data_IF_721999926160
#
_entry.id   IF_721999926160
#
_cell.length_a   1.000
_cell.length_b   1.000
_cell.length_c   1.000
_cell.angle_alpha   90.00
_cell.angle_beta   90.00
_cell.angle_gamma   90.00
#
_symmetry.space_group_name_H-M   'P 1'
#
loop_
_entity.id
_entity.type
_entity.pdbx_description
1 polymer ?
#
# COMPACT_ATOMS: atom_id res chain seq x y z
N UNK A 1 -29.89 44.40 -29.21
CA UNK A 1 -29.53 43.74 -28.31
C UNK A 1 -28.53 42.09 -28.22
N UNK A 2 -27.18 43.05 -28.69
CA UNK A 2 -26.22 41.38 -29.25
C UNK A 2 -25.71 41.07 -27.30
N UNK A 3 -25.88 39.20 -27.36
CA UNK A 3 -25.48 38.63 -26.11
C UNK A 3 -23.69 38.20 -26.49
N UNK A 4 -22.83 39.08 -25.94
CA UNK A 4 -21.00 38.85 -25.89
C UNK A 4 -21.34 37.29 -24.95
N UNK A 5 -20.85 36.51 -26.01
CA UNK A 5 -20.21 35.33 -25.23
C UNK A 5 -18.87 35.38 -24.54
N UNK A 6 -18.66 34.92 -23.60
CA UNK A 6 -17.54 34.91 -22.96
C UNK A 6 -16.76 33.57 -22.94
N UNK A 7 -16.19 33.44 -23.75
CA UNK A 7 -15.36 32.28 -23.88
C UNK A 7 -13.98 32.13 -22.64
N UNK A 8 -13.98 31.13 -21.90
CA UNK A 8 -13.07 31.04 -20.68
C UNK A 8 -12.21 30.43 -21.80
N UNK A 9 -10.96 31.21 -21.84
CA UNK A 9 -9.55 29.93 -21.73
C UNK A 9 -9.08 29.20 -21.02
N UNK A 10 -9.44 28.22 -20.62
CA UNK A 10 -8.50 27.29 -19.60
C UNK A 10 -7.33 26.99 -19.88
N UNK A 11 -6.21 28.03 -19.92
CA UNK A 11 -4.94 27.87 -19.46
C UNK A 11 -4.48 26.63 -19.23
N UNK A 12 -3.57 25.62 -19.97
CA UNK A 12 -2.98 24.04 -19.61
C UNK A 12 -2.11 24.84 -18.86
N UNK A 13 -2.31 23.23 -17.54
CA UNK A 13 -1.35 24.11 -16.08
C UNK A 13 0.06 23.99 -16.70
N UNK A 14 0.92 24.89 -16.14
CA UNK A 14 2.42 24.84 -16.76
C UNK A 14 2.93 23.92 -15.72
N UNK A 15 3.00 22.81 -16.12
CA UNK A 15 3.90 21.36 -15.61
C UNK A 15 5.38 22.20 -15.21
N UNK A 16 5.64 21.84 -13.40
CA UNK A 16 7.13 22.07 -13.24
C UNK A 16 8.18 20.57 -14.10
N UNK A 17 8.70 21.69 -15.09
CA UNK A 17 9.73 20.65 -16.04
C UNK A 17 10.94 21.50 -14.84
N UNK A 18 11.41 20.31 -14.38
CA UNK A 18 12.62 20.26 -13.90
C UNK A 18 13.76 20.65 -14.63
N UNK A 19 14.34 21.77 -13.97
CA UNK A 19 15.71 22.32 -14.66
C UNK A 19 16.37 20.84 -15.17
N UNK A 20 17.25 21.26 -16.62
CA UNK A 20 17.92 20.39 -17.25
C UNK A 20 19.07 20.03 -16.47
N UNK A 21 19.21 18.87 -15.62
CA UNK A 21 20.10 18.56 -15.07
C UNK A 21 20.22 17.57 -13.85
N UNK A 22 18.71 18.00 -12.83
CA UNK A 22 18.81 17.05 -11.57
C UNK A 22 17.29 16.41 -11.73
N UNK A 23 18.37 14.69 -11.26
CA UNK A 23 17.18 13.92 -10.79
C UNK A 23 16.07 14.21 -10.37
N UNK A 24 14.47 14.14 -10.64
CA UNK A 24 13.69 14.19 -10.26
C UNK A 24 13.58 13.47 -8.80
N UNK A 25 12.56 14.06 -7.89
CA UNK A 25 12.67 13.50 -6.38
C UNK A 25 12.01 12.07 -6.39
N UNK A 26 12.35 11.38 -5.40
CA UNK A 26 12.05 9.91 -5.45
C UNK A 26 10.83 9.86 -4.53
N UNK A 27 9.43 9.27 -4.90
CA UNK A 27 8.32 9.59 -4.63
C UNK A 27 8.36 8.38 -3.64
N UNK A 28 7.26 8.40 -1.90
CA UNK A 28 7.65 7.23 -0.95
C UNK A 28 5.90 7.11 -0.77
N UNK A 29 5.37 6.07 -0.89
CA UNK A 29 3.95 5.81 -0.41
C UNK A 29 4.19 4.74 0.94
N UNK A 30 3.20 4.59 1.41
CA UNK A 30 2.93 3.52 2.70
C UNK A 30 1.83 2.80 2.20
N UNK A 31 1.91 1.48 2.75
CA UNK A 31 0.96 0.50 2.99
C UNK A 31 0.97 0.08 4.08
N UNK A 32 0.16 0.68 4.78
CA UNK A 32 -0.03 -0.44 6.32
C UNK A 32 -1.27 -1.33 6.29
N UNK A 33 -0.86 -2.75 6.75
CA UNK A 33 -1.60 -4.11 6.61
C UNK A 33 -2.56 -4.21 7.85
N UNK A 34 -3.44 -3.94 8.23
CA UNK A 34 -3.97 -4.24 9.66
C UNK A 34 -5.29 -5.70 9.77
N UNK A 35 -4.85 -6.28 10.19
CA UNK A 35 -5.44 -7.75 9.81
C UNK A 35 -5.51 -8.77 11.19
N UNK A 36 -7.09 -9.40 11.47
CA UNK A 36 -6.76 -10.22 12.16
C UNK A 36 -7.93 -11.32 11.87
N UNK A 37 -7.67 -12.58 11.89
CA UNK A 37 -8.37 -13.12 11.32
C UNK A 37 -10.18 -13.80 11.94
N UNK A 38 -10.48 -14.51 11.52
CA UNK A 38 -11.76 -15.24 12.68
C UNK A 38 -11.38 -16.42 12.82
N UNK A 39 -11.13 -16.34 14.63
CA UNK A 39 -10.76 -17.12 14.99
C UNK A 39 -11.38 -18.29 15.12
N UNK A 40 -12.80 -18.38 15.10
CA UNK A 40 -13.41 -19.89 15.19
C UNK A 40 -14.66 -19.79 14.77
N UNK A 41 -14.52 -21.02 13.80
CA UNK A 41 -16.16 -21.17 12.63
C UNK A 41 -17.39 -20.47 13.69
N UNK A 42 -17.89 -19.76 12.90
CA UNK A 42 -19.10 -19.42 13.40
C UNK A 42 -19.50 -19.12 14.54
N UNK A 43 -18.11 -18.42 15.33
CA UNK A 43 -18.18 -17.73 16.48
C UNK A 43 -17.42 -16.25 16.40
N UNK A 44 -18.25 -15.25 17.37
CA UNK A 44 -18.05 -13.99 17.65
C UNK A 44 -16.57 -14.39 18.02
N UNK A 45 -15.84 -13.42 18.13
CA UNK A 45 -14.35 -12.99 18.62
C UNK A 45 -14.66 -13.31 20.60
N UNK A 46 -15.77 -12.55 20.93
CA UNK A 46 -16.44 -12.95 21.85
C UNK A 46 -16.94 -14.09 22.50
N UNK A 47 -17.65 -14.65 21.84
CA UNK A 47 -17.78 -16.33 21.83
C UNK A 47 -16.61 -17.35 22.18
N UNK A 48 -16.07 -17.35 21.06
CA UNK A 48 -14.25 -17.64 20.98
C UNK A 48 -13.51 -17.27 22.43
N UNK A 49 -13.13 -16.15 22.85
CA UNK A 49 -12.97 -15.73 24.25
C UNK A 49 -13.52 -16.82 25.63
N UNK A 50 -14.88 -16.43 25.54
CA UNK A 50 -15.43 -16.59 26.93
C UNK A 50 -15.55 -18.30 26.50
N UNK A 51 -15.60 -19.38 25.25
CA UNK A 51 -15.51 -20.60 25.49
C UNK A 51 -14.12 -21.12 25.44
N UNK A 52 -13.19 -20.12 25.89
CA UNK A 52 -11.33 -20.70 25.75
C UNK A 52 -10.80 -21.64 24.87
N UNK A 53 -11.27 -21.37 23.71
CA UNK A 53 -10.82 -22.29 22.39
C UNK A 53 -9.60 -22.35 22.38
N UNK A 54 -9.11 -20.89 23.10
CA UNK A 54 -7.62 -20.99 22.66
C UNK A 54 -6.64 -21.13 24.21
N UNK A 55 -5.59 -20.94 24.52
CA UNK A 55 -4.50 -21.20 25.41
C UNK A 55 -4.39 -19.35 25.66
N UNK A 56 -4.59 -18.85 24.75
CA UNK A 56 -4.17 -17.15 24.96
C UNK A 56 -5.63 -16.88 24.77
N UNK A 57 -5.73 -15.20 25.41
CA UNK A 57 -6.49 -14.66 25.02
C UNK A 57 -6.94 -14.24 23.55
N UNK A 58 -7.69 -14.68 22.86
CA UNK A 58 -8.37 -13.74 21.48
C UNK A 58 -8.36 -11.89 21.40
N UNK A 59 -8.93 -11.88 22.68
CA UNK A 59 -9.41 -10.46 23.35
C UNK A 59 -8.35 -9.64 23.64
N UNK A 60 -7.15 -10.13 24.56
CA UNK A 60 -6.42 -9.61 24.63
C UNK A 60 -5.42 -9.19 23.45
N UNK A 61 -5.17 -10.03 22.54
CA UNK A 61 -4.35 -10.07 21.29
C UNK A 61 -5.05 -8.61 20.35
N UNK A 62 -6.24 -8.27 20.69
CA UNK A 62 -6.93 -6.82 20.16
C UNK A 62 -6.42 -6.23 21.07
N UNK A 63 -6.61 -5.91 22.20
CA UNK A 63 -6.75 -4.85 23.25
C UNK A 63 -5.20 -4.29 23.81
N UNK A 64 -4.04 -5.23 23.16
CA UNK A 64 -2.86 -4.97 23.23
C UNK A 64 -2.49 -3.91 21.67
N UNK A 65 -3.71 -3.57 20.73
CA UNK A 65 -3.30 -2.62 19.26
C UNK A 65 -4.36 -2.30 19.31
N UNK A 66 -4.84 -1.80 20.20
CA UNK A 66 -6.20 -0.69 20.00
C UNK A 66 -5.65 0.50 19.44
N UNK A 67 -4.09 1.29 19.42
CA UNK A 67 -3.10 2.38 18.78
C UNK A 67 -3.93 1.97 16.94
N UNK A 68 -3.17 1.07 16.62
CA UNK A 68 -3.09 0.85 15.33
C UNK A 68 -4.86 0.78 14.69
N UNK A 69 -5.71 0.00 15.58
CA UNK A 69 -6.96 -0.48 15.02
C UNK A 69 -8.15 0.92 15.04
N UNK A 70 -7.20 1.98 16.03
CA UNK A 70 -8.37 3.64 15.73
C UNK A 70 -7.81 4.58 15.54
N UNK A 71 -6.35 5.05 15.82
CA UNK A 71 -6.27 6.70 15.77
C UNK A 71 -4.98 6.77 15.04
N UNK A 72 -3.69 6.18 14.95
CA UNK A 72 -2.53 5.83 14.39
C UNK A 72 -2.13 6.16 13.26
N UNK A 73 -2.95 5.07 12.39
CA UNK A 73 -2.71 5.36 11.09
C UNK A 73 -3.20 6.85 10.83
N UNK A 74 -4.82 7.74 11.37
CA UNK A 74 -5.01 9.34 10.88
C UNK A 74 -4.13 9.86 12.18
N UNK A 75 -3.12 9.68 13.04
CA UNK A 75 -2.39 10.99 13.37
C UNK A 75 -1.24 11.17 12.51
N UNK A 76 -0.95 9.94 12.18
CA UNK A 76 0.28 10.02 11.65
C UNK A 76 0.09 11.03 10.03
N UNK A 77 -1.21 10.84 9.34
CA UNK A 77 -1.45 11.72 8.12
C UNK A 77 -2.01 12.83 8.51
N UNK A 78 -2.28 12.73 9.81
CA UNK A 78 -2.84 13.81 10.16
C UNK A 78 -1.27 14.96 10.34
N UNK A 79 -0.66 14.42 11.18
CA UNK A 79 1.06 15.12 11.12
C UNK A 79 1.29 15.91 10.09
N UNK A 80 1.31 14.92 8.88
CA UNK A 80 1.68 15.14 7.68
C UNK A 80 1.12 16.70 6.85
N UNK A 81 -0.68 16.56 6.78
CA UNK A 81 -1.18 17.07 6.41
C UNK A 81 -0.76 18.70 7.55
N UNK A 82 -0.97 18.98 8.58
CA UNK A 82 -0.39 20.00 9.46
C UNK A 82 0.48 20.54 8.52
N UNK A 83 1.95 19.76 8.17
CA UNK A 83 2.93 20.35 8.32
C UNK A 83 3.32 20.71 6.66
N UNK A 84 1.67 20.75 6.05
CA UNK A 84 1.77 21.75 4.55
C UNK A 84 2.44 20.56 3.39
N UNK A 85 2.54 19.04 3.96
CA UNK A 85 2.91 17.42 2.77
C UNK A 85 1.43 17.66 1.48
N UNK A 86 1.54 18.36 0.47
CA UNK A 86 -0.05 18.31 -0.27
C UNK A 86 -0.45 16.73 -0.82
N UNK A 87 0.51 16.22 -0.61
CA UNK A 87 0.15 14.67 -1.17
C UNK A 87 -0.13 13.60 -0.43
N UNK A 88 0.74 14.31 0.43
CA UNK A 88 0.99 13.13 1.77
C UNK A 88 -0.09 12.40 2.49
N UNK A 89 -0.13 11.04 2.36
CA UNK A 89 -1.48 9.97 2.50
C UNK A 89 -0.55 8.52 2.89
N UNK A 90 -1.81 7.81 3.08
CA UNK A 90 -0.88 6.12 2.84
C UNK A 90 -2.63 5.62 2.77
N UNK A 91 -2.07 4.23 1.86
CA UNK A 91 -2.76 3.71 1.89
C UNK A 91 -2.60 2.43 3.12
N UNK A 92 -3.89 1.54 3.28
CA UNK A 92 -4.62 1.31 4.60
C UNK A 92 -5.70 -0.17 3.91
N UNK A 93 -4.62 -1.57 4.12
CA UNK A 93 -5.53 -2.62 4.22
C UNK A 93 -6.07 -2.82 5.71
N UNK A 94 -7.41 -2.71 5.57
CA UNK A 94 -8.20 -3.28 7.10
C UNK A 94 -9.26 -4.01 6.40
N UNK A 95 -8.83 -5.92 7.40
CA UNK A 95 -9.59 -6.55 6.45
C UNK A 95 -11.12 -6.51 7.27
N UNK A 96 -11.79 -7.31 6.55
CA UNK A 96 -13.08 -7.41 6.93
C UNK A 96 -13.47 -8.21 8.49
N UNK A 97 -12.44 -9.16 8.29
CA UNK A 97 -12.32 -10.09 9.60
C UNK A 97 -11.75 -9.47 10.80
N UNK A 98 -11.49 -8.55 10.44
CA UNK A 98 -11.02 -7.64 11.81
C UNK A 98 -11.96 -6.42 12.26
N UNK A 99 -12.83 -5.77 11.34
CA UNK A 99 -13.66 -4.95 11.35
C UNK A 99 -14.62 -5.97 11.48
N UNK A 100 -15.24 -6.85 11.61
CA UNK A 100 -16.26 -8.17 12.25
C UNK A 100 -16.05 -8.30 13.79
N UNK A 101 -14.64 -8.57 14.01
CA UNK A 101 -14.13 -8.79 15.25
C UNK A 101 -14.18 -7.39 16.16
N UNK A 102 -13.95 -5.90 15.94
CA UNK A 102 -14.15 -4.96 16.37
C UNK A 102 -15.02 -4.53 16.67
N UNK A 103 -15.85 -4.77 16.11
CA UNK A 103 -17.60 -4.63 16.15
C UNK A 103 -18.12 -5.34 17.11
N UNK A 104 -17.69 -6.58 17.45
CA UNK A 104 -18.15 -7.90 18.41
C UNK A 104 -17.20 -6.94 19.69
N UNK A 105 -16.51 -6.98 19.55
CA UNK A 105 -16.02 -6.27 20.85
C UNK A 105 -16.67 -5.05 21.23
N UNK A 106 -16.68 -3.85 20.57
CA UNK A 106 -17.46 -2.59 20.53
C UNK A 106 -19.09 -3.10 20.98
N UNK A 107 -19.40 -3.83 20.01
CA UNK A 107 -20.86 -4.09 20.74
C UNK A 107 -21.26 -4.86 22.37
N UNK A 108 -20.15 -5.83 22.45
CA UNK A 108 -19.93 -6.74 24.27
C UNK A 108 -19.47 -5.61 24.96
N UNK A 109 -19.19 -4.68 24.98
CA UNK A 109 -18.81 -3.43 25.66
C UNK A 109 -17.37 -3.92 26.26
N UNK A 110 -16.95 -4.33 25.59
CA UNK A 110 -15.09 -5.40 26.02
C UNK A 110 -14.05 -4.64 25.49
N UNK A 111 -14.54 -3.14 24.82
CA UNK A 111 -12.76 -2.66 23.97
C UNK A 111 -13.50 -1.92 22.89
N UNK A 112 -12.39 -0.84 22.35
CA UNK A 112 -12.92 0.06 20.80
C UNK A 112 -14.36 0.52 21.18
N UNK A 113 -14.44 0.76 22.28
CA UNK A 113 -15.63 2.29 22.30
C UNK A 113 -15.95 3.59 21.27
N UNK A 114 -16.27 3.25 20.32
CA UNK A 114 -16.87 4.45 19.37
C UNK A 114 -15.01 4.43 18.14
N UNK A 115 -14.33 3.32 18.44
CA UNK A 115 -13.19 2.90 17.55
C UNK A 115 -13.23 3.87 16.05
N UNK A 116 -14.12 3.96 15.35
CA UNK A 116 -14.91 4.09 14.11
C UNK A 116 -14.84 6.15 14.02
N UNK A 117 -14.80 6.62 14.63
CA UNK A 117 -14.93 7.98 14.49
C UNK A 117 -14.30 8.44 13.71
N UNK A 118 -12.73 8.17 14.17
CA UNK A 118 -11.61 8.99 13.70
C UNK A 118 -11.44 8.48 12.19
N UNK A 119 -11.56 7.19 11.81
CA UNK A 119 -11.84 6.50 10.61
C UNK A 119 -12.33 7.47 9.85
N UNK A 120 -13.92 7.35 10.04
CA UNK A 120 -15.08 8.20 9.86
C UNK A 120 -14.34 9.94 9.32
N UNK A 121 -14.17 10.55 10.32
CA UNK A 121 -13.32 11.78 10.47
C UNK A 121 -12.19 11.73 9.05
N UNK A 122 -11.65 10.64 9.24
CA UNK A 122 -10.68 10.76 7.86
C UNK A 122 -10.80 10.78 6.37
N UNK A 123 -11.92 9.75 6.10
CA UNK A 123 -12.82 9.23 5.00
C UNK A 123 -12.80 10.96 4.22
N UNK A 124 -12.81 12.15 4.83
CA UNK A 124 -12.78 13.30 4.22
C UNK A 124 -11.53 14.29 4.20
N UNK A 125 -10.73 13.62 4.52
CA UNK A 125 -9.19 14.32 4.24
C UNK A 125 -9.00 13.64 2.43
N UNK A 126 -8.60 15.24 1.82
CA UNK A 126 -8.01 14.96 0.60
C UNK A 126 -6.56 14.92 0.02
N UNK A 127 -6.28 14.99 -0.35
CA UNK A 127 -4.47 15.27 -1.05
C UNK A 127 -4.93 16.81 -1.99
N UNK A 128 -3.99 17.04 -2.47
CA UNK A 128 -4.21 18.76 -3.32
C UNK A 128 -4.63 18.16 -4.68
N UNK A 129 -4.67 17.15 -4.97
CA UNK A 129 -5.26 16.22 -6.38
C UNK A 129 -6.76 15.58 -5.67
N UNK A 130 -7.32 15.89 -4.95
CA UNK A 130 -9.34 15.65 -4.60
C UNK A 130 -8.86 14.16 -3.76
N UNK A 131 -8.07 13.31 -4.12
CA UNK A 131 -8.36 11.90 -3.92
C UNK A 131 -7.91 11.67 -1.82
N UNK A 132 -8.49 10.52 -1.82
CA UNK A 132 -8.60 10.14 -0.08
C UNK A 132 -6.73 10.27 0.50
N UNK A 133 -6.52 11.19 1.68
CA UNK A 133 -5.39 11.10 2.30
C UNK A 133 -4.97 9.53 2.82
N UNK A 134 -6.41 8.74 3.55
CA UNK A 134 -6.36 7.83 4.25
C UNK A 134 -7.42 6.82 2.89
N UNK A 135 -6.66 6.27 2.16
CA UNK A 135 -6.78 5.18 1.31
C UNK A 135 -7.06 3.86 1.76
N UNK A 136 -8.33 3.15 2.18
CA UNK A 136 -8.55 2.01 2.73
C UNK A 136 -8.96 0.97 1.50
N UNK A 137 -7.53 0.75 0.56
CA UNK A 137 -7.19 0.21 -0.54
C UNK A 137 -8.40 -1.05 -0.37
N UNK A 138 -9.01 -1.61 -1.28
CA UNK A 138 -9.76 -2.69 -1.37
C UNK A 138 -8.76 -4.14 -1.04
N UNK A 139 -9.24 -4.83 -0.54
CA UNK A 139 -8.77 -6.16 0.07
C UNK A 139 -9.92 -7.95 -0.01
N UNK A 140 -9.25 -8.50 0.39
CA UNK A 140 -9.75 -10.06 0.86
C UNK A 140 -10.81 -10.29 1.54
N UNK A 141 -11.76 -10.43 1.83
CA UNK A 141 -13.12 -9.96 3.69
C UNK A 141 -12.29 -11.02 4.52
N UNK A 142 -11.81 -11.91 4.25
CA UNK A 142 -11.14 -13.08 5.57
C UNK A 142 -9.62 -13.53 4.90
N UNK A 143 -9.06 -12.26 3.77
CA UNK A 143 -7.71 -12.42 3.61
C UNK A 143 -7.09 -14.14 3.06
N UNK A 144 -8.10 -14.24 2.31
CA UNK A 144 -7.57 -15.30 1.47
C UNK A 144 -6.12 -15.51 0.73
N UNK A 145 -5.63 -16.25 0.09
CA UNK A 145 -4.44 -16.33 -0.90
C UNK A 145 -5.34 -16.27 -1.87
N UNK A 146 -5.24 -14.49 -2.55
CA UNK A 146 -6.62 -14.66 -3.59
C UNK A 146 -6.43 -15.48 -5.23
N UNK A 147 -4.77 -15.72 -5.15
CA UNK A 147 -4.69 -16.29 -6.14
C UNK A 147 -4.27 -17.99 -6.42
N UNK A 148 -5.19 -18.64 -5.22
CA UNK A 148 -5.34 -19.91 -5.38
C UNK A 148 -6.98 -20.58 -5.11
N UNK A 149 -7.84 -18.92 -5.02
CA UNK A 149 -9.04 -19.31 -4.65
C UNK A 149 -9.62 -18.96 -6.22
N UNK A 150 -11.03 -19.51 -6.64
CA UNK A 150 -11.60 -19.40 -8.03
C UNK A 150 -11.88 -17.72 -8.20
N UNK A 151 -12.24 -17.33 -9.83
CA UNK A 151 -12.39 -16.05 -9.93
C UNK A 151 -13.63 -15.23 -9.09
N UNK A 152 -14.61 -16.22 -9.41
CA UNK A 152 -15.83 -15.32 -8.52
C UNK A 152 -15.88 -15.46 -7.45
N UNK A 153 -15.14 -16.23 -6.52
CA UNK A 153 -14.41 -15.82 -4.89
C UNK A 153 -13.59 -14.77 -4.54
N UNK A 154 -12.83 -14.62 -5.78
CA UNK A 154 -12.07 -13.18 -6.03
C UNK A 154 -13.22 -12.00 -5.64
N UNK A 155 -14.11 -11.71 -6.53
CA UNK A 155 -15.07 -11.09 -6.71
C UNK A 155 -16.12 -10.53 -5.50
N UNK A 156 -16.49 -12.05 -5.12
CA UNK A 156 -17.24 -11.96 -3.95
C UNK A 156 -16.22 -11.48 -2.50
N UNK A 157 -15.17 -11.87 -2.35
CA UNK A 157 -14.43 -11.35 -1.07
C UNK A 157 -14.18 -9.64 -1.10
N UNK A 158 -13.81 -9.28 -2.22
CA UNK A 158 -13.94 -7.70 -2.36
C UNK A 158 -15.01 -6.92 -2.36
N UNK A 159 -16.15 -7.29 -2.88
CA UNK A 159 -17.51 -7.18 -2.60
C UNK A 159 -17.96 -7.19 -1.09
N UNK A 160 -17.69 -8.37 -0.09
CA UNK A 160 -17.60 -8.12 1.38
C UNK A 160 -16.77 -7.05 2.11
N UNK A 161 -15.53 -7.33 0.93
CA UNK A 161 -14.61 -5.61 2.13
C UNK A 161 -15.58 -4.90 2.11
N UNK A 162 -15.51 -4.51 0.58
CA UNK A 162 -15.96 -3.01 0.34
C UNK A 162 -17.62 -2.63 0.99
N UNK A 163 -18.24 -4.05 1.34
CA UNK A 163 -19.56 -3.64 2.15
C UNK A 163 -19.43 -3.82 3.02
N UNK A 164 -18.67 -4.29 3.92
CA UNK A 164 -18.06 -3.88 5.31
C UNK A 164 -17.58 -2.20 5.83
N UNK A 165 -16.80 -2.28 4.44
CA UNK A 165 -15.97 -0.67 4.77
C UNK A 165 -17.01 0.33 4.83
N UNK A 166 -18.30 0.15 3.86
CA UNK A 166 -19.41 1.24 3.59
C UNK A 166 -20.02 1.29 4.82
N UNK A 167 -20.78 0.14 5.19
CA UNK A 167 -21.11 0.04 6.21
C UNK A 167 -20.90 0.81 7.73
N UNK A 168 -19.41 0.52 8.50
CA UNK A 168 -18.76 1.37 8.90
C UNK A 168 -18.50 2.66 8.95
N UNK A 169 -17.82 3.09 7.73
CA UNK A 169 -17.07 4.09 7.23
C UNK A 169 -17.41 5.18 6.22
N UNK A 170 -18.81 5.11 5.28
CA UNK A 170 -19.42 5.62 4.35
C UNK A 170 -19.27 4.99 2.76
N UNK A 171 -19.57 5.56 1.81
CA UNK A 171 -19.18 4.96 0.65
C UNK A 171 -18.22 5.36 0.06
N UNK A 172 -17.11 6.70 0.69
CA UNK A 172 -15.85 7.40 0.27
C UNK A 172 -14.83 6.22 0.49
N UNK A 173 -15.12 5.37 1.60
CA UNK A 173 -14.27 4.17 2.39
C UNK A 173 -14.03 3.03 1.46
N UNK A 174 -15.11 3.04 0.78
CA UNK A 174 -15.16 1.78 -0.16
C UNK A 174 -14.99 1.97 -1.80
N UNK A 175 -14.69 3.41 -1.87
CA UNK A 175 -14.42 3.73 -3.36
C UNK A 175 -12.58 3.29 -4.37
N UNK A 176 -11.86 2.94 -2.63
CA UNK A 176 -10.63 2.61 -3.62
C UNK A 176 -10.70 1.86 -4.86
N UNK A 177 -9.76 2.60 -5.52
CA UNK A 177 -9.30 1.85 -7.26
C UNK A 177 -8.39 0.93 -6.98
N UNK A 178 -7.70 1.04 -5.77
CA UNK A 178 -6.19 -0.08 -5.51
C UNK A 178 -6.81 -1.49 -5.07
N UNK A 179 -5.98 -2.16 -4.68
CA UNK A 179 -5.95 -3.67 -4.38
C UNK A 179 -5.10 -3.97 -3.98
N UNK A 180 -4.79 -3.87 -2.42
CA UNK A 180 -3.79 -5.24 -1.18
C UNK A 180 -4.12 -6.74 -1.92
N UNK A 181 -3.18 -7.49 -2.58
CA UNK A 181 -3.42 -8.86 -2.35
C UNK A 181 -2.88 -9.20 -0.57
N UNK A 182 -3.13 -10.16 0.21
CA UNK A 182 -2.68 -10.63 1.50
C UNK A 182 -1.86 -11.42 0.92
N UNK A 183 -0.78 -11.28 1.65
CA UNK A 183 0.55 -11.45 0.89
C UNK A 183 1.36 -11.06 0.58
N UNK A 184 1.06 -10.10 -0.52
CA UNK A 184 1.54 -10.04 -1.72
C UNK A 184 1.26 -11.10 -3.00
N UNK A 185 0.47 -12.01 -2.61
CA UNK A 185 0.53 -13.39 -3.57
C UNK A 185 -0.19 -12.98 -4.64
N UNK A 186 0.28 -12.26 -5.54
CA UNK A 186 -0.40 -11.68 -6.79
C UNK A 186 -0.38 -12.69 -7.76
N UNK A 187 -1.56 -13.51 -8.30
CA UNK A 187 -0.94 -14.02 -9.88
C UNK A 187 -2.01 -13.06 -10.76
N UNK A 188 -1.20 -13.47 -12.36
CA UNK A 188 -1.98 -12.68 -13.25
C UNK A 188 -3.40 -13.23 -13.51
N UNK A 189 -3.74 -14.61 -13.26
CA UNK A 189 -4.74 -15.25 -13.32
C UNK A 189 -6.16 -14.41 -12.14
N UNK A 190 -5.61 -13.19 -11.78
CA UNK A 190 -6.39 -12.61 -10.71
C UNK A 190 -6.92 -11.18 -12.02
N UNK A 191 -6.23 -11.13 -12.86
CA UNK A 191 -6.50 -9.75 -13.15
C UNK A 191 -7.92 -9.48 -13.63
N UNK A 192 -8.51 -10.94 -14.29
CA UNK A 192 -9.96 -10.41 -14.79
C UNK A 192 -10.76 -9.91 -13.55
N UNK A 193 -10.79 -10.46 -12.68
CA UNK A 193 -12.14 -10.58 -11.52
C UNK A 193 -11.69 -9.46 -10.79
N UNK A 194 -10.13 -8.90 -10.75
CA UNK A 194 -9.84 -7.40 -9.90
C UNK A 194 -10.22 -6.47 -10.96
N UNK A 195 -9.74 -6.63 -12.44
CA UNK A 195 -10.72 -5.77 -13.11
C UNK A 195 -12.07 -5.24 -13.38
N UNK A 196 -13.03 -6.66 -13.22
CA UNK A 196 -14.60 -6.84 -13.24
C UNK A 196 -15.05 -6.42 -11.46
N UNK A 197 -13.52 -6.46 -10.95
CA UNK A 197 -14.75 -5.62 -9.58
C UNK A 197 -14.04 -3.88 -9.44
N UNK A 198 -13.68 -3.34 -10.67
CA UNK A 198 -13.25 -2.10 -10.58
C UNK A 198 -11.80 -1.52 -10.20
N UNK A 199 -11.17 -2.38 -9.96
CA UNK A 199 -9.95 -2.33 -9.59
C UNK A 199 -8.80 -1.69 -10.70
N UNK A 200 -8.23 -0.27 -10.48
CA UNK A 200 -7.55 -0.43 -11.62
C UNK A 200 -5.76 -0.38 -10.99
N UNK A 201 -5.49 -0.62 -9.98
CA UNK A 201 -3.93 -1.27 -9.73
C UNK A 201 -4.16 -2.45 -8.47
N UNK A 202 -2.88 -2.82 -8.40
CA UNK A 202 -2.72 -3.97 -7.47
C UNK A 202 -1.32 -3.78 -6.71
N UNK A 203 -1.06 -3.49 -5.93
CA UNK A 203 0.24 -3.62 -5.08
C UNK A 203 0.99 -5.14 -5.17
N UNK A 204 2.21 -5.34 -5.40
CA UNK A 204 3.07 -6.78 -5.55
C UNK A 204 4.32 -6.05 -4.95
N UNK A 205 4.84 -7.38 -4.58
CA UNK A 205 6.36 -7.36 -3.49
C UNK A 205 6.97 -7.12 -5.14
N UNK A 206 7.98 -6.27 -5.53
CA UNK A 206 8.97 -6.27 -5.82
C UNK A 206 9.73 -7.10 -6.88
N UNK A 207 10.14 -8.30 -6.18
CA UNK A 207 11.02 -9.57 -5.90
C UNK A 207 9.67 -10.41 -7.31
N UNK A 208 8.50 -9.99 -7.84
CA UNK A 208 7.88 -10.21 -8.74
C UNK A 208 8.39 -9.64 -10.19
N UNK A 209 8.71 -8.58 -9.88
CA UNK A 209 9.59 -8.14 -11.00
C UNK A 209 10.77 -8.27 -11.20
N UNK A 210 11.44 -8.22 -10.78
CA UNK A 210 13.28 -9.01 -10.16
C UNK A 210 13.05 -10.06 -10.58
N UNK A 211 12.79 -11.05 -10.67
CA UNK A 211 12.61 -12.45 -10.73
C UNK A 211 12.08 -12.60 -12.02
N UNK A 212 11.22 -11.73 -12.74
CA UNK A 212 11.07 -11.99 -14.46
C UNK A 212 11.71 -11.36 -14.98
N UNK A 213 13.37 -10.08 -14.42
CA UNK A 213 14.09 -9.66 -15.34
C UNK A 213 14.89 -11.39 -15.74
N UNK A 214 15.70 -11.03 -17.44
CA UNK A 214 16.47 -11.79 -18.02
C UNK A 214 17.64 -12.23 -17.38
N UNK A 215 18.48 -11.06 -16.73
CA UNK A 215 19.91 -11.15 -15.91
C UNK A 215 19.48 -10.82 -14.69
N UNK A 216 18.30 -11.25 -14.22
CA UNK A 216 18.34 -11.55 -12.96
C UNK A 216 19.17 -12.04 -12.08
N UNK A 217 20.51 -11.68 -10.93
CA UNK A 217 21.43 -11.74 -10.40
C UNK A 217 20.67 -12.80 -8.69
N UNK A 218 20.10 -13.87 -8.97
CA UNK A 218 19.78 -14.55 -8.26
C UNK A 218 20.79 -15.33 -7.08
N UNK A 219 20.21 -15.28 -6.11
CA UNK A 219 21.19 -15.88 -4.90
C UNK A 219 20.45 -16.95 -3.76
N UNK A 220 20.66 -18.07 -3.45
CA UNK A 220 20.12 -18.61 -2.31
C UNK A 220 19.70 -18.02 -1.24
N UNK A 221 20.50 -17.15 -0.97
CA UNK A 221 20.59 -16.18 0.39
C UNK A 221 19.51 -14.82 0.66
N UNK A 222 18.55 -15.44 -0.46
CA UNK A 222 17.13 -14.86 0.01
C UNK A 222 15.92 -15.13 0.23
N UNK A 223 16.44 -16.76 0.40
CA UNK A 223 15.89 -17.81 0.73
C UNK A 223 14.44 -18.20 -0.27
N UNK A 224 14.40 -17.71 -1.70
CA UNK A 224 14.13 -18.00 -2.73
C UNK A 224 14.46 -19.23 -3.27
N UNK A 225 13.39 -19.78 -4.56
CA UNK A 225 14.25 -20.90 -5.34
C UNK A 225 14.35 -20.07 -6.65
N UNK A 226 15.59 -20.42 -7.01
CA UNK A 226 15.57 -19.71 -8.93
C UNK A 226 14.56 -19.92 -9.55
N UNK A 227 14.24 -18.76 -10.17
CA UNK A 227 12.75 -18.45 -11.23
C UNK A 227 13.03 -19.59 -12.02
N UNK A 228 11.85 -19.91 -12.43
CA UNK A 228 11.62 -20.47 -13.91
C UNK A 228 12.63 -19.80 -15.46
N UNK A 229 13.19 -20.07 -15.64
CA UNK A 229 13.77 -18.80 -17.18
C UNK A 229 12.72 -19.33 -18.30
N UNK A 230 10.94 -19.68 -18.22
CA UNK A 230 10.39 -19.46 -18.97
C UNK A 230 9.34 -18.03 -18.71
N UNK A 231 9.52 -17.41 -17.67
CA UNK A 231 9.19 -16.08 -16.77
C UNK A 231 9.89 -15.22 -16.95
N UNK A 232 11.00 -15.46 -17.05
CA UNK A 232 12.16 -14.48 -17.47
C UNK A 232 12.33 -13.29 -18.47
N UNK A 233 11.37 -12.57 -19.04
CA UNK A 233 10.83 -12.27 -20.27
C UNK A 233 11.33 -11.11 -20.23
N UNK A 234 11.11 -9.71 -19.01
CA UNK A 234 11.47 -8.64 -19.32
C UNK A 234 13.09 -8.37 -19.45
N UNK A 235 13.34 -7.13 -20.30
CA UNK A 235 14.95 -6.48 -20.41
C UNK A 235 15.09 -5.32 -20.55
N UNK A 236 13.80 -4.44 -19.38
CA UNK A 236 14.03 -3.30 -19.00
C UNK A 236 15.37 -2.52 -18.74
N UNK A 237 15.75 -1.48 -19.09
CA UNK A 237 17.33 -1.37 -17.99
C UNK A 237 17.10 -1.37 -17.19
N UNK A 238 17.81 -1.62 -16.38
CA UNK A 238 18.28 -2.20 -14.54
C UNK A 238 19.77 -2.17 -14.00
N UNK A 239 19.53 -1.65 -13.29
CA UNK A 239 20.64 -1.17 -12.14
C UNK A 239 20.79 -2.59 -11.43
N UNK A 240 21.29 -3.33 -11.12
CA UNK A 240 21.12 -4.12 -9.75
C UNK A 240 22.23 -3.86 -8.39
N UNK A 241 21.79 -3.16 -8.01
CA UNK A 241 21.87 -2.50 -6.83
C UNK A 241 21.92 -3.60 -5.13
N UNK A 242 22.95 -3.51 -4.38
CA UNK A 242 23.11 -4.32 -3.30
C UNK A 242 23.28 -3.10 -2.31
N UNK A 243 21.81 -3.17 -1.69
CA UNK A 243 22.03 -2.43 -0.77
C UNK A 243 22.55 -2.58 0.87
N UNK A 244 23.30 -1.38 1.75
CA UNK A 244 23.43 -1.13 2.51
C UNK A 244 23.08 -0.36 3.74
N UNK A 245 23.19 -1.09 4.80
CA UNK A 245 22.61 -0.68 5.77
C UNK A 245 21.07 -0.84 6.12
N UNK A 246 20.87 -1.95 5.64
CA UNK A 246 19.26 -2.70 5.73
C UNK A 246 20.21 -4.39 6.01
N UNK A 247 18.86 -5.04 6.46
CA UNK A 247 19.12 -6.73 5.71
C UNK A 247 18.20 -6.91 4.33
N UNK A 248 19.75 -7.02 3.60
CA UNK A 248 18.79 -6.95 1.93
C UNK A 248 20.15 -8.46 1.19
N UNK A 249 19.81 -9.67 1.25
CA UNK A 249 20.51 -10.41 0.82
C UNK A 249 20.57 -10.48 -0.81
N UNK A 250 19.41 -10.11 -1.44
CA UNK A 250 19.94 -9.83 -3.16
C UNK A 250 19.74 -8.60 -3.16
N UNK A 251 20.38 -8.38 -4.29
CA UNK A 251 20.13 -6.62 -5.07
C UNK A 251 18.63 -6.71 -5.04
N UNK A 252 18.60 -5.25 -5.78
CA UNK A 252 17.27 -4.66 -5.95
C UNK A 252 17.24 -4.59 -7.54
N UNK A 253 16.71 -3.42 -8.24
CA UNK A 253 16.80 -3.87 -9.49
C UNK A 253 16.03 -2.03 -10.03
N UNK A 254 17.25 -1.24 -9.78
CA UNK A 254 16.71 -0.22 -9.80
C UNK A 254 17.00 0.68 -11.08
N UNK A 255 15.98 1.44 -11.91
CA UNK A 255 14.65 1.88 -11.06
C UNK A 255 13.82 0.54 -11.37
N UNK A 256 13.55 -0.14 -12.77
CA UNK A 256 12.55 -1.21 -12.59
C UNK A 256 11.63 -1.59 -12.28
N UNK A 257 12.25 -1.93 -10.89
CA UNK A 257 11.15 -2.42 -10.01
C UNK A 257 11.13 -1.70 -8.58
N UNK A 258 10.89 -0.24 -9.00
CA UNK A 258 10.16 1.08 -8.16
C UNK A 258 9.57 1.84 -9.02
N UNK A 259 9.09 0.64 -10.04
CA UNK A 259 8.33 2.07 -11.13
C UNK A 259 6.76 0.85 -11.49
N UNK A 260 5.72 1.73 -11.52
CA UNK A 260 4.73 1.08 -11.60
C UNK A 260 4.75 0.29 -13.53
N UNK A 261 3.96 -1.17 -13.70
CA UNK A 261 4.06 -1.56 -14.66
C UNK A 261 2.88 -2.23 -15.24
N UNK A 262 2.28 -2.53 -16.41
CA UNK A 262 1.27 -3.49 -16.91
C UNK A 262 2.08 -4.76 -16.43
N UNK A 263 1.01 -5.58 -15.97
CA UNK A 263 0.64 -7.32 -15.89
C UNK A 263 -0.48 -7.22 -16.92
N UNK A 264 0.04 -8.67 -17.15
CA UNK A 264 -0.93 -9.24 -18.51
C UNK A 264 -1.64 -10.14 -17.80
N UNK A 265 -2.83 -10.53 -18.45
CA UNK A 265 -3.19 -12.21 -18.45
C UNK A 265 -4.44 -12.24 -19.88
N UNK A 266 -3.32 -13.36 -20.40
CA UNK A 266 -4.22 -14.08 -21.57
C UNK A 266 -5.37 -15.27 -21.25
N UNK A 267 -6.15 -14.86 -21.27
CA UNK A 267 -7.47 -16.46 -21.00
C UNK A 267 -7.08 -17.16 -22.57
N UNK A 268 -6.60 -18.37 -21.92
CA UNK A 268 -6.47 -19.77 -22.95
C UNK A 268 -7.06 -20.21 -24.00
N UNK A 269 -8.82 -20.02 -23.27
CA UNK A 269 -9.91 -20.31 -24.01
C UNK A 269 -10.31 -19.58 -25.00
N UNK A 270 -10.22 -17.91 -24.79
CA UNK A 270 -10.43 -17.43 -25.47
C UNK A 270 -9.47 -16.41 -26.21
N UNK A 271 -8.23 -16.52 -26.03
CA UNK A 271 -7.22 -15.78 -26.49
C UNK A 271 -7.40 -14.02 -25.80
N UNK A 272 -8.34 -13.61 -25.02
CA UNK A 272 -8.50 -12.13 -24.95
C UNK A 272 -7.49 -12.33 -23.98
N UNK A 273 -6.56 -11.14 -23.75
CA UNK A 273 -6.09 -10.08 -22.79
C UNK A 273 -6.60 -9.03 -22.14
N UNK A 274 -6.15 -9.34 -20.63
CA UNK A 274 -6.37 -8.12 -19.57
C UNK A 274 -5.30 -7.70 -18.95
N UNK A 275 -5.35 -6.23 -18.55
CA UNK A 275 -4.14 -5.85 -17.94
C UNK A 275 -4.64 -4.86 -17.29
N UNK A 276 -3.68 -5.10 -16.10
CA UNK A 276 -3.53 -4.02 -14.73
C UNK A 276 -2.50 -3.65 -14.76
N UNK A 277 -2.51 -2.25 -13.53
CA UNK A 277 -1.27 -1.40 -13.43
C UNK A 277 -0.50 -2.35 -11.72
N UNK A 278 -0.03 -2.59 -12.26
CA UNK A 278 1.39 -3.36 -10.53
C UNK A 278 1.74 -2.47 -10.14
N UNK A 279 2.27 -1.91 -8.97
CA UNK A 279 2.60 -0.72 -7.96
C UNK A 279 3.47 -1.62 -7.53
N UNK A 280 4.92 -2.00 -7.29
CA UNK A 280 6.01 -2.76 -6.87
C UNK A 280 6.29 -1.96 -5.29
N UNK A 281 6.31 -2.93 -4.47
CA UNK A 281 6.28 -2.27 -2.95
C UNK A 281 7.69 -2.89 -2.81
N UNK A 282 8.74 -2.36 -1.85
CA UNK A 282 10.18 -2.77 -2.08
C UNK A 282 10.55 -3.21 -1.14
N UNK A 283 10.70 -4.38 -1.29
CA UNK A 283 10.97 -5.99 -0.68
C UNK A 283 11.58 -5.37 0.82
N UNK A 284 12.81 -4.58 0.93
CA UNK A 284 13.65 -4.30 1.41
C UNK A 284 13.37 -3.34 2.56
N UNK A 285 13.42 -2.51 1.97
CA UNK A 285 12.75 -1.01 2.37
C UNK A 285 11.49 -0.91 3.37
N UNK A 286 10.47 -1.26 2.83
CA UNK A 286 9.76 -1.51 4.14
C UNK A 286 9.43 -2.61 4.87
N UNK A 287 10.05 -4.24 4.80
CA UNK A 287 10.25 -4.59 6.09
C UNK A 287 11.82 -3.68 6.98
N UNK A 288 12.37 -2.80 6.71
CA UNK A 288 12.93 -2.17 7.87
C UNK A 288 12.35 -1.18 8.25
N UNK A 289 11.19 -0.54 7.77
CA UNK A 289 10.20 0.18 7.60
C UNK A 289 9.33 -0.25 8.82
N UNK A 290 9.07 -1.47 9.10
CA UNK A 290 8.25 -2.15 9.89
C UNK A 290 8.69 -2.50 11.12
N UNK A 291 10.23 -1.92 11.07
CA UNK A 291 10.71 -2.67 12.68
C UNK A 291 10.68 -1.16 13.18
N UNK A 292 10.22 0.05 13.12
CA UNK A 292 9.88 1.23 13.77
C UNK A 292 10.25 2.47 12.92
N UNK A 293 9.83 2.49 11.50
CA UNK A 293 9.60 3.54 10.67
C UNK A 293 11.27 4.38 11.00
N UNK A 294 11.11 5.63 10.97
CA UNK A 294 12.48 6.55 11.10
C UNK A 294 13.49 5.93 12.57
N UNK A 295 12.78 5.48 13.26
CA UNK A 295 13.81 4.64 14.49
C UNK A 295 14.53 3.61 14.00
N UNK A 296 14.30 2.57 12.36
CA UNK A 296 14.96 1.43 12.12
C UNK A 296 14.84 1.72 11.03
N UNK A 297 14.63 2.27 9.43
CA UNK A 297 15.15 2.41 8.23
C UNK A 297 15.78 3.63 8.53
N UNK A 298 17.50 3.57 7.87
CA UNK A 298 17.58 4.81 7.29
C UNK A 298 17.33 5.62 5.96
N UNK A 299 16.37 6.14 6.14
CA UNK A 299 15.72 6.44 4.74
C UNK A 299 16.59 7.12 3.79
N UNK A 300 17.30 8.26 4.24
CA UNK A 300 18.64 9.15 3.83
C UNK A 300 19.82 8.15 3.10
N UNK A 301 19.76 7.12 4.09
CA UNK A 301 21.37 6.70 3.56
C UNK A 301 20.95 5.16 2.65
N UNK A 302 19.79 4.85 2.64
CA UNK A 302 19.57 3.47 1.97
C UNK A 302 18.66 4.08 0.57
N UNK A 303 17.79 5.05 0.31
CA UNK A 303 17.65 5.77 -0.74
C UNK A 303 18.23 6.47 -1.67
N UNK A 304 19.38 6.75 -1.38
CA UNK A 304 20.42 7.44 -1.85
C UNK A 304 21.14 6.64 -2.50
N UNK A 305 21.00 4.80 -2.39
CA UNK A 305 22.32 4.34 -2.71
C UNK A 305 21.49 3.82 -4.28
N UNK A 306 20.26 4.30 -4.83
CA UNK A 306 20.21 4.16 -5.97
C UNK A 306 19.37 5.33 -6.66
N UNK A 307 19.61 6.37 -6.13
CA UNK A 307 19.18 7.67 -6.74
C UNK A 307 19.73 8.27 -7.89
N UNK A 308 21.04 8.08 -8.23
CA UNK A 308 21.44 7.85 -9.30
C UNK A 308 20.83 7.78 -10.36
N UNK A 309 20.12 6.52 -10.37
CA UNK A 309 19.13 5.43 -11.66
C UNK A 309 17.99 6.40 -11.82
N UNK A 310 17.43 7.26 -10.47
CA UNK A 310 16.07 7.78 -11.09
C UNK A 310 16.30 9.21 -12.20
N UNK A 311 16.66 9.28 -13.06
CA UNK A 311 16.64 9.57 -14.28
C UNK A 311 15.58 9.96 -15.17
N UNK A 312 14.28 9.32 -15.08
CA UNK A 312 13.12 10.21 -15.86
C UNK A 312 12.02 10.61 -15.05
N UNK A 313 11.93 11.87 -15.60
CA UNK A 313 10.94 12.54 -14.68
C UNK A 313 9.56 12.28 -15.00
N UNK A 314 9.20 11.71 -16.12
CA UNK A 314 8.14 11.22 -16.48
C UNK A 314 7.75 10.15 -16.03
N UNK A 315 8.34 9.38 -15.32
CA UNK A 315 8.20 7.79 -14.57
C UNK A 315 8.97 8.06 -13.24
N UNK A 316 9.28 9.18 -12.51
CA UNK A 316 10.22 8.91 -11.15
C UNK A 316 9.85 7.52 -10.20
N UNK A 317 10.72 6.80 -9.81
CA UNK A 317 11.16 6.11 -8.81
C UNK A 317 9.54 6.39 -7.73
N UNK A 318 8.74 5.33 -7.30
CA UNK A 318 8.23 5.47 -6.44
C UNK A 318 8.47 4.07 -5.37
N UNK A 319 8.82 4.01 -4.45
CA UNK A 319 9.29 3.41 -3.08
C UNK A 319 7.84 3.50 -2.11
N UNK A 320 7.22 1.68 -2.72
CA UNK A 320 6.03 1.67 -1.41
C UNK A 320 6.61 1.03 -0.47
N UNK A 321 6.85 1.54 0.94
CA UNK A 321 7.16 0.83 2.13
C UNK A 321 5.73 0.24 2.58
N UNK A 322 5.42 -1.22 2.34
CA UNK A 322 4.38 -1.95 2.61
C UNK A 322 4.77 -2.76 3.89
N UNK A 323 4.08 -2.73 5.01
CA UNK A 323 4.47 -3.57 5.80
C UNK A 323 2.82 -4.42 6.93
N UNK A 324 2.88 -4.76 7.45
CA UNK A 324 1.81 -5.09 8.86
C UNK A 324 2.24 -3.58 9.77
N UNK A 325 0.90 -3.29 9.60
CA UNK A 325 1.10 -1.64 10.60
C UNK A 325 0.67 -1.85 12.28
N UNK A 326 0.03 -3.51 12.73
CA UNK A 326 -0.26 -3.71 13.89
C UNK A 326 0.51 -4.71 14.36
N UNK A 327 1.72 -5.06 13.82
CA UNK A 327 2.75 -5.92 14.53
C UNK A 327 3.89 -5.30 14.43
N UNK A 328 4.89 -5.47 15.52
CA UNK A 328 5.91 -4.96 15.99
C UNK A 328 6.34 -3.66 16.65
N UNK A 329 7.47 -3.46 15.01
CA UNK A 329 7.85 -1.57 15.45
C UNK A 329 6.82 -1.11 14.42
N UNK A 330 6.02 -1.60 13.45
CA UNK A 330 4.94 -0.96 13.19
C UNK A 330 3.66 -1.05 13.51
N UNK A 331 3.23 -2.02 15.01
CA UNK A 331 2.20 -1.86 15.76
C UNK A 331 2.63 -0.48 16.86
N UNK A 332 3.47 -0.29 17.11
CA UNK A 332 4.16 0.79 17.88
C UNK A 332 3.60 2.32 18.05
N UNK A 333 3.69 2.66 19.44
CA UNK A 333 3.19 3.99 19.39
C UNK A 333 4.22 5.27 18.90
N UNK A 334 5.13 4.73 19.00
CA UNK A 334 6.32 5.99 18.49
C UNK A 334 6.25 5.60 16.86
N UNK A 335 6.08 4.78 16.25
CA UNK A 335 5.92 4.38 14.56
C UNK A 335 4.93 5.77 13.76
N UNK A 336 4.17 5.62 14.67
CA UNK A 336 3.08 6.65 13.59
C UNK A 336 2.84 8.14 14.55
N UNK A 337 3.61 8.68 15.71
CA UNK A 337 3.99 9.53 16.45
C UNK A 337 5.80 10.18 15.77
N UNK A 338 5.99 9.90 17.29
CA UNK A 338 7.39 10.64 17.21
C UNK A 338 8.41 10.49 16.20
N UNK A 339 8.45 8.68 14.98
CA UNK A 339 9.18 8.64 14.18
C UNK A 339 8.68 8.75 13.02
N UNK A 340 7.40 9.21 12.45
CA UNK A 340 6.14 9.91 11.57
C UNK A 340 6.88 11.01 11.68
N UNK A 341 7.05 12.08 12.91
CA UNK A 341 7.13 13.34 13.02
C UNK A 341 9.17 13.32 12.56
N UNK A 342 9.66 13.01 12.42
CA UNK A 342 10.85 12.69 11.73
C UNK A 342 11.56 12.44 10.91
N UNK A 343 10.31 11.42 9.83
CA UNK A 343 10.40 11.13 8.55
C UNK A 343 9.57 12.61 7.94
N UNK A 344 8.87 13.12 8.53
CA UNK A 344 8.23 14.64 8.07
C UNK A 344 9.12 15.72 8.06
N UNK A 345 9.81 15.60 9.00
CA UNK A 345 11.37 16.86 9.38
C UNK A 345 12.13 16.45 7.91
N UNK A 346 12.23 15.35 7.94
CA UNK A 346 13.79 14.92 6.95
C UNK A 346 13.25 14.93 5.54
N UNK A 347 11.51 14.94 5.30
CA UNK A 347 11.29 14.99 4.06
C UNK A 347 11.63 16.89 3.93
N UNK A 348 10.65 17.43 4.85
CA UNK A 348 10.97 19.23 4.88
C UNK A 348 12.51 19.57 4.53
N UNK A 349 13.76 18.68 4.95
CA UNK A 349 15.45 18.92 4.47
C UNK A 349 15.20 18.68 3.51
N UNK A 350 14.64 18.04 2.99
CA UNK A 350 15.10 16.86 1.15
C UNK A 350 14.24 17.19 0.24
N UNK A 351 13.23 18.23 0.22
CA UNK A 351 11.91 18.56 -0.78
C UNK A 351 12.52 18.38 -2.19
N UNK A 352 13.61 18.60 -2.86
CA UNK A 352 14.11 18.50 -3.95
C UNK A 352 13.97 16.49 -4.44
N UNK A 353 14.37 15.97 -2.93
CA UNK A 353 15.01 14.65 -3.41
C UNK A 353 13.90 13.52 -2.83
N UNK A 354 13.56 13.99 -2.06
CA UNK A 354 12.42 12.99 -1.27
C UNK A 354 10.45 13.13 -1.67
N UNK A 355 9.61 13.00 -1.78
CA UNK A 355 8.39 13.45 -1.70
C UNK A 355 7.50 12.35 -1.31
N UNK A 356 6.58 12.32 -0.50
CA UNK A 356 5.69 11.43 -0.10
C UNK A 356 4.49 11.64 -0.74
N UNK A 357 3.78 10.63 -0.60
CA UNK A 357 2.58 10.95 -2.09
C UNK A 357 1.38 9.43 -1.37
N UNK A 358 0.59 9.54 -1.87
CA UNK A 358 -0.08 8.36 -2.25
C UNK A 358 -0.14 7.50 -3.15
N UNK A 359 -0.56 6.54 -3.63
CA UNK A 359 -0.22 5.72 -4.93
C UNK A 359 -1.18 6.41 -5.81
N UNK A 360 -2.60 6.87 -5.60
CA UNK A 360 -3.33 7.45 -6.59
C UNK A 360 -2.67 8.52 -6.71
N UNK A 361 -2.75 9.36 -5.89
CA UNK A 361 -1.75 11.11 -6.40
C UNK A 361 -0.52 10.82 -7.30
N UNK A 362 0.41 9.52 -6.88
CA UNK A 362 1.87 8.86 -8.17
C UNK A 362 1.15 8.79 -9.62
N UNK A 363 0.08 8.09 -9.72
CA UNK A 363 -0.21 7.36 -11.10
C UNK A 363 -0.89 8.28 -11.53
N UNK A 364 -1.67 9.14 -10.81
CA UNK A 364 -2.27 10.84 -11.46
C UNK A 364 -1.52 11.82 -11.93
N UNK A 365 0.12 11.85 -11.87
CA UNK A 365 1.01 12.18 -11.80
C UNK A 365 1.92 11.91 -12.58
N UNK A 366 2.39 10.57 -12.96
CA UNK A 366 2.67 9.83 -14.16
C UNK A 366 2.20 9.35 -14.60
N UNK A 367 1.10 8.83 -15.44
CA UNK A 367 0.26 8.04 -15.69
C UNK A 367 1.22 7.00 -16.80
#
# INVERSE_FOLDING_TARGET
MGALALLLLMAPARGVFAAEGANPPIHIAFLWHLHQPIYWPYETVVETEDAHRYSFSVLDVHLQRIGPYTAWPMDAVAAGMNAGLAHLGAQVSLSGSLIENLNEIERAGRGFANWKARWREAMSWKTVRNHPRIDLVAFGYHHPLMGLIPPEEIGRQIALHRKMLEENFGREAAASKGFFPPETAFSSRMIPALLDAGIEWVIIDSIHLERAHQDYPYTPASNLYPPNPADQRNDAPTAWVQLTNIWAPSKVAAPFAYRPHYAAHTDPETGITRKIIVVPAARYEGNEDARGGFGALQYEQVMSQYEAYNTDPRHPMLVVLHHDGDNFGGGSDAYYHSNFDDFIAWLQANPDRFVCTTIQDYLDMFP
#
